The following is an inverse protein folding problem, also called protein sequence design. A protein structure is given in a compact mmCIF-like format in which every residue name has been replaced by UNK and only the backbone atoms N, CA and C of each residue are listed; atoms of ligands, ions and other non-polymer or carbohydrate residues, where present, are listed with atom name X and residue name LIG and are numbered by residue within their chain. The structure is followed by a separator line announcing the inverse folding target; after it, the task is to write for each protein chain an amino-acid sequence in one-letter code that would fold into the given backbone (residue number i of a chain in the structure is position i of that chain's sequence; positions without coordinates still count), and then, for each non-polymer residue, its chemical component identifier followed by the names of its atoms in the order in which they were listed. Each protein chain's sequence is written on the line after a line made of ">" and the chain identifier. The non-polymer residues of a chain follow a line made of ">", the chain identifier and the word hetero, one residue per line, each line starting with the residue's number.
data_IF_601143043910
#
_entry.id   IF_601143043910
#
_cell.length_a   1.000
_cell.length_b   1.000
_cell.length_c   1.000
_cell.angle_alpha   90.00
_cell.angle_beta   90.00
_cell.angle_gamma   90.00
#
_symmetry.space_group_name_H-M   'P 1'
#
loop_
_entity.id
_entity.type
_entity.pdbx_description
1 polymer ?
#
# COMPACT_ATOMS: atom_id res chain seq x y z
N UNK A 1 3.78 -4.94 27.62
CA UNK A 1 3.94 -5.21 26.24
C UNK A 1 4.23 -4.01 25.24
N UNK A 2 5.25 -3.59 24.78
CA UNK A 2 5.29 -2.23 24.47
C UNK A 2 4.73 -1.68 22.99
N UNK A 3 4.09 -0.77 23.00
CA UNK A 3 3.23 -0.02 22.05
C UNK A 3 4.05 0.51 20.68
N UNK A 4 3.45 0.40 20.31
CA UNK A 4 4.07 1.25 18.30
C UNK A 4 4.13 2.56 18.50
N UNK A 5 5.30 3.38 18.56
CA UNK A 5 5.50 5.16 18.37
C UNK A 5 5.60 5.62 17.83
N UNK A 6 4.89 6.53 16.22
CA UNK A 6 4.97 6.89 15.29
C UNK A 6 5.92 8.09 15.56
N UNK A 7 6.99 7.59 14.27
CA UNK A 7 7.78 8.88 13.52
C UNK A 7 7.09 9.74 12.94
N UNK A 8 7.19 10.84 13.15
CA UNK A 8 6.63 11.56 11.89
C UNK A 8 7.68 12.10 10.89
N UNK A 9 8.86 12.03 10.86
CA UNK A 9 10.10 12.48 10.21
C UNK A 9 10.77 11.25 9.10
N UNK A 10 10.41 9.94 9.32
CA UNK A 10 10.13 9.09 8.17
C UNK A 10 8.85 8.77 7.28
N UNK A 11 7.68 9.24 7.80
CA UNK A 11 6.37 9.00 6.50
C UNK A 11 6.92 9.44 5.39
N UNK A 12 5.61 8.94 4.23
CA UNK A 12 5.89 9.26 3.00
C UNK A 12 4.89 8.76 2.78
N UNK A 13 4.51 9.53 1.31
CA UNK A 13 3.95 9.11 0.16
C UNK A 13 4.38 8.78 -0.65
N UNK A 14 4.03 7.56 -1.31
CA UNK A 14 4.61 7.08 -2.49
C UNK A 14 3.44 6.27 -3.61
N UNK A 15 3.64 6.22 -4.93
CA UNK A 15 2.98 5.48 -5.85
C UNK A 15 3.73 3.46 -5.72
N UNK A 16 2.98 3.03 -6.07
CA UNK A 16 3.51 1.74 -5.68
C UNK A 16 2.78 0.46 -6.88
N UNK A 17 3.70 -0.04 -7.51
CA UNK A 17 3.72 -0.94 -8.63
C UNK A 17 3.91 -2.66 -8.47
N UNK A 18 3.30 -3.36 -8.34
CA UNK A 18 3.68 -4.99 -8.54
C UNK A 18 4.29 -5.61 -9.45
N UNK A 19 5.21 -5.81 -9.31
CA UNK A 19 6.61 -6.38 -9.86
C UNK A 19 6.95 -7.88 -10.06
N UNK A 20 5.84 -9.02 -9.31
CA UNK A 20 6.13 -10.29 -9.54
C UNK A 20 7.72 -10.66 -8.99
N UNK A 21 7.39 -11.93 -8.91
CA UNK A 21 8.95 -12.43 -7.85
C UNK A 21 9.61 -12.60 -9.08
N UNK A 22 9.59 -12.71 -10.50
CA UNK A 22 10.99 -13.21 -11.15
C UNK A 22 11.70 -12.39 -11.95
N UNK A 23 11.37 -11.14 -11.48
CA UNK A 23 12.03 -9.64 -12.36
C UNK A 23 12.73 -8.96 -11.10
N UNK A 24 14.37 -8.89 -11.34
CA UNK A 24 14.87 -8.14 -10.34
C UNK A 24 14.72 -6.65 -10.88
N UNK A 25 14.35 -5.56 -10.65
CA UNK A 25 14.68 -4.13 -11.15
C UNK A 25 15.28 -3.42 -10.22
N UNK A 26 15.90 -2.46 -11.28
CA UNK A 26 16.91 -1.44 -10.46
C UNK A 26 16.97 -0.62 -11.11
N UNK A 27 17.81 0.84 -10.82
CA UNK A 27 17.24 2.11 -11.35
C UNK A 27 17.65 2.24 -12.67
N UNK A 28 18.88 1.33 -13.29
CA UNK A 28 19.21 0.71 -14.85
C UNK A 28 18.53 0.09 -15.50
N UNK A 29 17.58 -0.67 -15.00
CA UNK A 29 16.21 -1.52 -16.16
C UNK A 29 14.95 -1.22 -15.39
N UNK A 30 15.13 -0.30 -14.94
CA UNK A 30 13.30 0.52 -14.68
C UNK A 30 12.82 0.54 -15.79
N UNK A 31 13.36 1.33 -16.93
CA UNK A 31 13.02 1.32 -18.48
C UNK A 31 12.16 0.02 -18.88
N UNK A 32 13.09 -1.09 -18.78
CA UNK A 32 13.15 -2.36 -19.69
C UNK A 32 12.02 -2.82 -18.87
N UNK A 33 11.74 -2.65 -17.10
CA UNK A 33 10.91 -3.60 -16.55
C UNK A 33 9.38 -2.84 -16.41
N UNK A 34 9.54 -1.61 -16.97
CA UNK A 34 8.15 -1.42 -16.92
C UNK A 34 6.49 -2.10 -17.72
N UNK A 35 7.31 -2.74 -19.27
CA UNK A 35 5.99 -3.73 -19.61
C UNK A 35 5.46 -4.70 -18.26
N UNK A 36 6.69 -5.08 -17.42
CA UNK A 36 5.82 -6.61 -16.42
C UNK A 36 5.32 -5.75 -15.17
N UNK A 37 5.75 -4.38 -14.84
CA UNK A 37 5.19 -4.09 -14.05
C UNK A 37 3.29 -3.57 -13.69
N UNK A 38 2.74 -3.62 -12.75
CA UNK A 38 1.51 -3.16 -12.67
C UNK A 38 1.01 -2.43 -11.59
N UNK A 39 0.14 -1.10 -12.03
CA UNK A 39 0.16 -0.02 -10.67
C UNK A 39 -0.80 -0.86 -9.89
N UNK A 40 -0.61 -0.68 -8.52
CA UNK A 40 -1.49 -0.48 -7.36
C UNK A 40 -2.34 0.56 -7.13
N UNK A 41 -3.80 -0.26 -6.82
CA UNK A 41 -4.70 0.47 -6.81
C UNK A 41 -5.76 -0.19 -5.76
N UNK A 42 -6.85 1.44 -5.55
CA UNK A 42 -8.16 0.78 -4.46
C UNK A 42 -8.83 1.65 -4.79
N UNK A 43 -10.18 1.21 -4.63
CA UNK A 43 -11.37 2.01 -5.15
C UNK A 43 -12.49 1.96 -3.69
N UNK A 44 -12.85 2.97 -3.61
CA UNK A 44 -14.12 2.98 -2.47
C UNK A 44 -15.20 2.99 -2.88
N UNK A 45 -16.42 2.88 -2.38
CA UNK A 45 -18.41 3.89 -2.86
C UNK A 45 -18.78 3.13 -4.17
N UNK A 46 -18.27 2.52 -4.52
CA UNK A 46 -18.59 1.20 -5.99
C UNK A 46 -20.33 1.56 -5.66
N UNK A 47 -20.99 0.75 -4.34
CA UNK A 47 -22.24 0.63 -4.39
C UNK A 47 -22.76 -0.02 -5.61
N UNK A 48 -22.81 -1.73 -5.15
CA UNK A 48 -23.21 -2.22 -6.48
C UNK A 48 -24.55 -2.42 -7.68
N UNK A 49 -23.91 -2.88 -8.83
CA UNK A 49 -24.48 -3.41 -9.13
C UNK A 49 -23.05 -4.01 -10.35
N UNK A 50 -22.16 -2.89 -10.70
CA UNK A 50 -20.89 -3.51 -11.54
C UNK A 50 -19.57 -3.23 -11.13
N UNK A 51 -19.60 -2.89 -9.75
CA UNK A 51 -18.19 -3.03 -8.94
C UNK A 51 -18.80 -3.89 -7.55
N UNK A 52 -17.75 -5.05 -7.92
CA UNK A 52 -17.86 -6.22 -6.71
C UNK A 52 -16.78 -5.99 -6.15
N UNK A 53 -15.27 -5.15 -6.46
CA UNK A 53 -14.20 -4.95 -5.75
C UNK A 53 -13.74 -4.01 -4.77
N UNK A 54 -14.87 -3.03 -4.71
CA UNK A 54 -14.87 -2.73 -3.25
C UNK A 54 -13.79 -2.77 -2.54
N UNK A 55 -12.89 -1.52 -1.69
CA UNK A 55 -11.88 -1.94 -0.63
C UNK A 55 -11.10 -2.68 -1.05
N UNK A 56 -11.22 -3.85 -2.11
CA UNK A 56 -9.87 -4.76 -2.33
C UNK A 56 -8.51 -4.40 -2.65
N UNK A 57 -7.76 -4.40 -2.65
CA UNK A 57 -6.55 -3.83 -3.05
C UNK A 57 -6.29 -4.71 -4.41
N UNK A 58 -6.09 -3.69 -5.55
CA UNK A 58 -5.48 -4.34 -6.40
C UNK A 58 -4.46 -4.07 -7.49
N UNK A 59 -4.15 -4.51 -8.52
CA UNK A 59 -3.04 -4.28 -9.45
C UNK A 59 -3.72 -4.11 -10.96
N UNK A 60 -3.40 -3.10 -11.73
CA UNK A 60 -3.65 -3.21 -13.34
C UNK A 60 -2.63 -4.49 -13.97
N UNK A 61 -3.40 -4.71 -15.12
CA UNK A 61 -2.32 -5.59 -16.27
C UNK A 61 -0.87 -5.23 -16.13
N UNK A 62 0.33 -6.23 -16.67
CA UNK A 62 1.21 -5.86 -16.61
C UNK A 62 1.42 -4.70 -17.89
N UNK A 63 2.21 -4.05 -17.65
CA UNK A 63 2.61 -3.21 -18.76
C UNK A 63 1.64 -1.41 -17.99
N UNK A 64 1.02 -1.52 -17.51
CA UNK A 64 0.36 -0.50 -17.01
C UNK A 64 0.60 0.42 -15.94
N UNK A 65 1.27 1.38 -15.67
CA UNK A 65 1.75 1.96 -14.81
C UNK A 65 1.40 2.92 -14.47
N UNK A 66 -0.26 3.35 -14.79
CA UNK A 66 -1.21 3.98 -14.46
C UNK A 66 -2.94 3.75 -14.16
N UNK A 67 -3.22 3.96 -13.33
CA UNK A 67 -5.03 3.96 -13.43
C UNK A 67 -5.50 4.63 -14.28
N UNK A 68 -5.84 4.68 -15.34
CA UNK A 68 -6.44 5.10 -16.66
C UNK A 68 -7.77 5.22 -16.20
N UNK A 69 -8.47 6.44 -15.83
CA UNK A 69 -9.74 6.47 -15.29
C UNK A 69 -10.50 7.39 -16.03
N UNK A 70 -11.30 6.89 -16.72
CA UNK A 70 -12.13 7.66 -17.71
C UNK A 70 -13.62 8.11 -16.76
N UNK A 71 -14.72 9.25 -17.04
CA UNK A 71 -15.60 9.85 -16.06
C UNK A 71 -16.56 8.85 -16.45
N UNK A 72 -16.95 7.92 -17.01
CA UNK A 72 -17.56 6.56 -16.85
C UNK A 72 -17.29 5.57 -15.97
N UNK A 73 -15.76 5.82 -15.49
CA UNK A 73 -15.54 4.82 -14.18
C UNK A 73 -16.23 5.34 -12.62
N UNK A 74 -16.94 6.36 -12.98
CA UNK A 74 -17.30 7.21 -11.61
C UNK A 74 -18.79 7.33 -11.90
N UNK A 75 -19.34 5.75 -11.40
CA UNK A 75 -20.75 5.55 -11.51
C UNK A 75 -21.59 6.05 -10.61
N UNK A 76 -20.97 6.58 -9.66
CA UNK A 76 -21.54 7.32 -8.30
C UNK A 76 -20.50 8.61 -7.67
N UNK A 77 -21.26 9.53 -6.85
CA UNK A 77 -20.06 10.89 -6.60
C UNK A 77 -19.60 10.20 -5.49
N UNK A 78 -19.77 9.18 -4.94
CA UNK A 78 -19.19 8.80 -3.89
C UNK A 78 -18.03 7.64 -3.96
N UNK A 79 -17.72 7.54 -5.31
CA UNK A 79 -16.39 6.88 -5.38
C UNK A 79 -15.39 7.41 -5.96
N UNK A 80 -14.84 7.14 -5.14
CA UNK A 80 -13.19 7.34 -5.27
C UNK A 80 -12.19 6.43 -5.60
N UNK A 81 -10.99 6.51 -5.83
CA UNK A 81 -10.04 5.24 -6.55
C UNK A 81 -8.52 6.51 -5.84
N UNK A 82 -7.46 5.42 -5.72
CA UNK A 82 -6.63 5.79 -5.21
C UNK A 82 -5.12 4.71 -5.73
N UNK A 83 -4.71 5.77 -6.35
CA UNK A 83 -3.57 5.11 -6.58
C UNK A 83 -2.15 5.91 -5.78
N UNK A 84 -2.44 6.62 -4.81
CA UNK A 84 -1.46 6.68 -4.10
C UNK A 84 -1.71 5.99 -2.59
N UNK A 85 -0.57 5.87 -1.86
CA UNK A 85 -0.51 5.46 -0.91
C UNK A 85 0.25 6.18 0.30
N UNK A 86 -0.06 6.98 1.64
CA UNK A 86 0.92 7.16 2.58
C UNK A 86 1.18 6.33 3.84
N UNK A 87 2.34 5.64 3.71
CA UNK A 87 3.13 5.38 4.68
C UNK A 87 3.70 6.21 6.23
N UNK A 88 2.42 5.98 6.84
CA UNK A 88 2.68 6.30 8.23
C UNK A 88 4.29 5.43 9.56
N UNK A 89 5.36 5.90 9.20
CA UNK A 89 6.37 4.97 10.47
C UNK A 89 5.58 4.72 11.66
N UNK A 90 6.12 4.12 12.22
CA UNK A 90 6.14 3.51 13.74
C UNK A 90 7.33 2.78 13.68
N UNK A 91 8.08 2.89 15.75
CA UNK A 91 8.82 1.72 15.98
C UNK A 91 8.30 1.26 17.10
N UNK A 92 8.54 -0.26 17.20
CA UNK A 92 8.01 -0.77 18.85
C UNK A 92 8.71 0.08 20.39
N UNK A 93 8.44 0.25 20.85
CA UNK A 93 8.71 0.77 22.24
C UNK A 93 9.33 2.22 22.18
N UNK A 94 10.55 2.65 21.31
CA UNK A 94 11.27 3.75 21.15
C UNK A 94 11.45 4.21 19.35
N UNK A 95 11.70 5.13 19.54
CA UNK A 95 11.91 6.05 18.02
C UNK A 95 13.71 5.88 18.44
N UNK A 96 13.73 5.04 16.98
CA UNK A 96 15.74 4.87 16.69
C UNK A 96 15.31 4.35 15.16
N UNK A 97 16.68 4.99 14.72
CA UNK A 97 16.85 4.17 13.65
C UNK A 97 17.51 3.05 13.40
N UNK A 98 17.92 2.21 14.30
CA UNK A 98 18.14 0.95 14.79
C UNK A 98 17.08 -0.11 14.81
N UNK A 99 15.73 0.50 14.74
CA UNK A 99 14.40 -0.33 14.95
C UNK A 99 13.98 -0.32 13.78
N UNK A 100 13.21 -1.94 13.70
CA UNK A 100 12.33 -2.48 12.67
C UNK A 100 11.44 -0.82 12.79
N UNK A 101 10.85 -0.83 11.80
CA UNK A 101 10.13 0.07 10.63
C UNK A 101 8.91 -0.30 10.53
N UNK A 102 8.02 0.00 11.13
CA UNK A 102 6.48 -0.60 10.56
C UNK A 102 5.77 0.39 10.30
N UNK A 103 4.65 0.48 9.25
CA UNK A 103 3.69 1.83 8.34
C UNK A 103 2.82 1.19 8.79
N UNK A 104 1.94 2.01 8.88
CA UNK A 104 0.31 2.44 8.58
C UNK A 104 0.17 2.94 7.38
N UNK A 105 -0.57 2.01 6.32
CA UNK A 105 -0.96 2.32 4.82
C UNK A 105 -2.34 2.93 4.69
N UNK A 106 -2.15 3.95 4.04
CA UNK A 106 -3.14 4.63 4.23
C UNK A 106 -3.28 4.91 2.66
N UNK A 107 -4.76 4.79 2.01
CA UNK A 107 -5.03 5.53 0.80
C UNK A 107 -4.98 6.76 0.37
N UNK A 108 -4.12 7.86 -0.31
CA UNK A 108 -4.42 9.20 -0.43
C UNK A 108 -4.90 9.65 -1.99
N UNK A 109 -5.69 10.88 -2.52
CA UNK A 109 -6.06 10.68 -3.54
C UNK A 109 -4.85 11.70 -4.37
N UNK A 110 -5.35 12.19 -5.76
CA UNK A 110 -4.69 12.59 -6.61
C UNK A 110 -4.09 14.26 -6.05
N UNK A 111 -5.03 14.59 -5.11
CA UNK A 111 -4.52 16.28 -4.67
C UNK A 111 -3.75 15.81 -2.95
N UNK A 112 -3.51 14.52 -2.87
CA UNK A 112 -2.92 14.17 -1.64
C UNK A 112 -3.40 14.45 -0.41
N UNK A 113 -4.47 13.95 -0.26
CA UNK A 113 -5.65 14.08 0.92
C UNK A 113 -5.53 12.86 1.18
N UNK A 114 -5.11 12.42 2.39
CA UNK A 114 -5.16 11.01 3.13
C UNK A 114 -6.47 10.42 3.21
N UNK A 115 -7.22 9.52 3.11
CA UNK A 115 -8.52 8.89 3.30
C UNK A 115 -8.39 8.54 4.76
N UNK A 116 -9.68 8.16 5.36
CA UNK A 116 -9.74 7.55 6.93
C UNK A 116 -9.76 5.91 6.60
N UNK A 117 -9.50 5.47 5.88
CA UNK A 117 -8.99 3.77 5.51
C UNK A 117 -7.55 3.44 5.89
N UNK A 118 -7.22 2.20 6.24
CA UNK A 118 -6.41 1.31 6.26
C UNK A 118 -6.17 0.51 6.17
N UNK A 119 -4.85 0.27 5.21
CA UNK A 119 -4.38 -1.21 4.40
C UNK A 119 -4.15 -2.55 5.24
N UNK A 120 -5.31 -3.38 5.31
CA UNK A 120 -4.86 -4.79 6.25
C UNK A 120 -5.11 -5.80 5.28
N UNK A 121 -4.63 -7.23 6.03
CA UNK A 121 -5.04 -8.05 5.23
C UNK A 121 -6.44 -8.61 6.64
N UNK A 122 -7.45 -9.12 5.70
CA UNK A 122 -8.48 -9.59 6.46
C UNK A 122 -8.11 -10.93 6.73
N UNK A 123 -8.05 -10.87 8.86
CA UNK A 123 -7.87 -11.81 9.37
C UNK A 123 -8.32 -12.94 9.75
N UNK A 124 -9.73 -13.15 9.11
CA UNK A 124 -10.45 -14.72 8.43
C UNK A 124 -9.26 -15.51 8.15
N UNK A 125 -8.93 -16.43 8.96
CA UNK A 125 -8.66 -17.81 8.67
C UNK A 125 -8.62 -17.96 7.22
N UNK A 126 -9.60 -18.05 6.33
CA UNK A 126 -10.06 -18.82 5.42
C UNK A 126 -9.54 -17.71 4.09
N UNK A 127 -9.84 -16.17 4.11
CA UNK A 127 -9.63 -15.53 3.07
C UNK A 127 -8.33 -14.80 2.58
N UNK A 128 -7.85 -14.45 3.49
CA UNK A 128 -6.28 -13.71 3.50
C UNK A 128 -6.57 -12.78 2.49
N UNK A 129 -7.60 -11.88 1.83
CA UNK A 129 -7.30 -11.28 1.25
C UNK A 129 -7.00 -9.86 1.79
N UNK A 130 -6.45 -8.78 0.73
CA UNK A 130 -5.94 -7.23 1.30
C UNK A 130 -6.85 -6.49 0.84
N UNK A 131 -7.02 -5.38 1.53
CA UNK A 131 -7.97 -4.53 1.52
C UNK A 131 -8.01 -3.04 2.48
N UNK A 132 -8.73 -2.23 2.05
CA UNK A 132 -8.67 -0.99 3.15
C UNK A 132 -10.26 -1.14 3.86
N UNK A 133 -9.85 -1.01 5.25
CA UNK A 133 -10.71 -0.51 6.25
C UNK A 133 -10.97 0.49 7.02
N UNK A 134 -11.74 0.91 7.61
CA UNK A 134 -12.39 2.24 8.58
C UNK A 134 -10.96 1.70 9.19
N UNK A 135 -10.67 3.36 9.33
CA UNK A 135 -9.19 2.97 10.49
C UNK A 135 -10.17 3.23 12.39
N UNK A 136 -9.65 2.60 12.94
CA UNK A 136 -10.11 2.77 14.30
C UNK A 136 -9.73 4.04 15.30
N UNK A 137 -8.54 4.55 14.37
CA UNK A 137 -8.10 5.60 14.90
C UNK A 137 -7.42 6.48 14.14
N UNK A 138 -7.48 7.76 14.14
CA UNK A 138 -6.66 8.92 13.23
C UNK A 138 -5.18 7.94 12.93
N UNK A 139 -4.81 9.01 11.80
CA UNK A 139 -2.86 8.69 11.54
C UNK A 139 -2.01 9.40 12.51
N UNK A 140 -1.51 8.79 12.87
CA UNK A 140 0.05 9.56 13.76
C UNK A 140 -0.41 8.85 15.33
N UNK A 141 -1.28 8.55 15.34
CA UNK A 141 -2.20 7.67 17.19
C UNK A 141 -1.03 6.90 17.22
N UNK A 142 -0.59 6.76 18.63
CA UNK A 142 -0.28 5.55 19.34
C UNK A 142 -1.03 3.99 18.84
N UNK A 143 -0.31 3.15 18.90
CA UNK A 143 -0.65 1.62 18.31
C UNK A 143 -0.80 0.44 19.35
N UNK A 144 -1.30 0.01 19.86
CA UNK A 144 -1.30 -1.21 20.87
C UNK A 144 -1.05 -2.54 19.87
N UNK A 145 -0.11 -3.37 20.03
CA UNK A 145 0.11 -4.08 19.13
C UNK A 145 -0.76 -5.44 18.87
N UNK A 146 -1.76 -5.17 19.38
CA UNK A 146 -2.97 -6.36 19.31
C UNK A 146 -3.68 -5.00 18.13
N UNK A 147 -4.07 -5.59 16.86
CA UNK A 147 -4.66 -4.90 15.66
C UNK A 147 -4.65 -3.64 15.08
N UNK A 148 -2.86 -3.42 15.37
CA UNK A 148 -2.04 -2.13 14.82
C UNK A 148 -2.79 -2.09 12.84
N UNK A 149 -2.50 -3.12 12.19
CA UNK A 149 -2.86 -3.00 10.91
C UNK A 149 -1.41 -2.20 10.10
N UNK A 150 -0.31 -2.83 10.88
CA UNK A 150 1.16 -2.72 10.61
C UNK A 150 1.56 -3.52 9.75
N UNK A 151 2.45 -3.25 8.59
CA UNK A 151 3.20 -3.57 7.84
C UNK A 151 4.72 -3.47 8.00
N UNK A 152 5.29 -4.17 7.52
CA UNK A 152 6.97 -4.19 7.33
C UNK A 152 7.12 -3.99 5.95
N UNK A 153 8.28 -3.40 5.41
CA UNK A 153 8.29 -3.03 4.13
C UNK A 153 10.15 -3.63 3.87
N UNK A 154 10.26 -5.04 3.18
CA UNK A 154 11.64 -5.69 3.67
C UNK A 154 12.50 -4.76 2.25
N UNK A 155 13.93 -4.81 2.54
CA UNK A 155 14.33 -3.87 1.45
C UNK A 155 14.02 -2.95 1.20
N UNK A 156 13.41 -1.97 2.10
CA UNK A 156 13.44 -0.34 1.70
C UNK A 156 14.49 -0.05 2.57
N UNK A 157 15.11 1.26 1.81
CA UNK A 157 16.30 1.84 2.31
C UNK A 157 15.82 2.80 3.36
N UNK A 158 16.89 2.64 3.93
CA UNK A 158 16.90 3.80 5.68
C UNK A 158 16.72 5.07 5.39
N UNK A 159 17.42 5.68 4.06
CA UNK A 159 17.22 7.10 3.69
C UNK A 159 16.54 7.17 2.37
N UNK A 160 15.13 8.10 2.25
CA UNK A 160 14.80 7.95 1.36
C UNK A 160 14.90 9.22 0.81
N UNK A 161 14.60 9.93 -0.82
CA UNK A 161 14.95 11.09 -1.26
C UNK A 161 13.56 11.33 -1.93
N UNK A 162 13.07 12.52 -2.04
CA UNK A 162 12.01 12.98 -3.13
C UNK A 162 12.10 12.12 -4.24
N UNK A 163 11.28 11.93 -5.31
CA UNK A 163 11.46 11.54 -6.57
C UNK A 163 12.03 10.03 -6.72
N UNK A 164 12.80 9.30 -5.43
CA UNK A 164 13.36 7.84 -5.92
C UNK A 164 12.65 7.37 -6.42
N UNK A 165 13.38 6.22 -6.92
CA UNK A 165 12.48 5.03 -6.57
C UNK A 165 13.13 3.87 -5.63
N UNK A 166 12.22 2.69 -5.49
CA UNK A 166 12.43 2.16 -4.40
C UNK A 166 12.22 0.67 -4.99
N UNK A 167 13.40 -0.49 -5.28
CA UNK A 167 12.66 -1.87 -6.14
C UNK A 167 12.74 -2.90 -5.32
N UNK A 168 12.01 -4.32 -5.78
CA UNK A 168 12.18 -5.40 -5.10
C UNK A 168 12.14 -5.48 -3.77
N UNK A 169 11.13 -4.72 -3.24
CA UNK A 169 10.63 -4.48 -1.79
C UNK A 169 9.69 -5.59 -1.56
N UNK A 170 9.26 -6.55 -0.35
CA UNK A 170 8.58 -6.71 0.05
C UNK A 170 7.44 -6.50 1.34
N UNK A 171 6.35 -6.62 0.99
CA UNK A 171 5.43 -6.27 1.84
C UNK A 171 5.01 -7.49 3.01
N UNK A 172 5.18 -7.26 4.37
CA UNK A 172 4.71 -8.19 5.02
C UNK A 172 4.42 -7.65 6.24
N UNK A 173 3.11 -8.65 6.85
CA UNK A 173 2.18 -8.24 8.11
C UNK A 173 3.48 -8.66 9.27
N UNK A 174 2.70 -8.49 10.41
CA UNK A 174 3.74 -8.57 11.84
C UNK A 174 3.90 -9.93 11.98
N UNK A 175 2.71 -10.69 11.56
CA UNK A 175 3.43 -12.16 11.44
C UNK A 175 3.72 -12.94 10.61
N UNK A 176 4.18 -12.26 9.41
CA UNK A 176 5.06 -13.08 8.54
C UNK A 176 4.61 -13.55 7.27
N UNK A 177 3.14 -12.68 7.26
CA UNK A 177 2.04 -12.47 5.66
C UNK A 177 2.46 -11.92 5.07
N UNK A 178 3.16 -12.31 3.84
CA UNK A 178 3.86 -11.74 2.61
C UNK A 178 2.64 -11.47 1.69
N UNK A 179 3.03 -10.28 1.20
CA UNK A 179 1.80 -9.95 -0.09
C UNK A 179 2.04 -10.57 -1.37
N UNK A 180 0.54 -11.85 -1.77
CA UNK A 180 0.77 -12.31 -2.72
C UNK A 180 0.16 -11.43 -3.68
N UNK A 181 0.00 -11.61 -5.16
CA UNK A 181 -1.22 -11.62 -6.44
C UNK A 181 -1.94 -12.32 -6.92
N UNK A 182 -3.17 -12.55 -6.28
CA UNK A 182 -3.93 -13.74 -6.37
C UNK A 182 -5.21 -13.11 -7.54
N UNK A 183 -5.35 -13.75 -8.84
CA UNK A 183 -6.00 -13.17 -10.02
C UNK A 183 -7.43 -14.31 -10.10
N UNK A 184 -8.37 -13.61 -9.66
CA UNK A 184 -9.66 -14.45 -10.65
C UNK A 184 -10.43 -13.84 -11.26
N UNK A 185 -11.44 -14.42 -11.93
CA UNK A 185 -12.08 -13.91 -13.09
C UNK A 185 -11.28 -12.86 -14.09
N UNK A 186 -10.03 -12.73 -14.35
CA UNK A 186 -9.09 -12.00 -15.08
C UNK A 186 -8.96 -10.65 -14.13
N UNK A 187 -9.07 -10.53 -12.88
CA UNK A 187 -9.18 -9.06 -12.30
C UNK A 187 -7.68 -9.58 -11.09
N UNK A 188 -6.61 -8.52 -10.73
CA UNK A 188 -5.32 -8.91 -10.06
C UNK A 188 -6.31 -8.60 -8.67
N UNK A 189 -6.04 -9.40 -7.51
CA UNK A 189 -6.40 -8.79 -6.33
C UNK A 189 -4.95 -9.47 -5.33
N UNK A 190 -5.21 -8.37 -4.32
CA UNK A 190 -4.03 -8.94 -2.92
C UNK A 190 -4.32 -9.67 -2.22
N UNK A 191 -3.32 -10.70 -1.34
CA UNK A 191 -4.06 -11.92 -0.45
C UNK A 191 -2.78 -12.06 0.68
N UNK A 192 -2.73 -12.36 1.58
CA UNK A 192 -1.38 -12.58 2.38
C UNK A 192 -1.29 -13.94 2.46
N UNK A 193 -1.99 -15.32 2.14
CA UNK A 193 -2.12 -16.47 1.60
C UNK A 193 -1.98 -17.23 0.95
N UNK A 194 -2.70 -16.67 -0.36
CA UNK A 194 -2.80 -17.33 -1.61
C UNK A 194 -2.31 -16.72 -3.04
N UNK A 195 -1.85 -16.96 -3.84
CA UNK A 195 -1.61 -16.46 -5.16
C UNK A 195 -0.41 -16.52 -5.31
N UNK A 196 0.79 -15.47 -6.15
CA UNK A 196 1.71 -15.92 -6.57
C UNK A 196 2.44 -14.80 -5.92
N UNK A 197 4.42 -15.29 -5.21
CA UNK A 197 4.37 -14.00 -4.89
C UNK A 197 5.33 -13.12 -5.56
N UNK A 198 5.55 -12.04 -5.05
CA UNK A 198 6.14 -11.16 -5.71
C UNK A 198 6.80 -9.83 -4.81
N UNK A 199 6.76 -8.66 -5.63
CA UNK A 199 7.68 -7.53 -4.83
C UNK A 199 7.19 -6.54 -5.44
N UNK A 200 7.51 -5.60 -4.94
CA UNK A 200 6.75 -4.18 -5.07
C UNK A 200 7.64 -3.43 -5.43
N UNK A 201 7.41 -2.24 -6.56
CA UNK A 201 8.17 -1.09 -6.87
C UNK A 201 7.58 -0.15 -6.29
N UNK A 202 8.20 1.06 -5.81
CA UNK A 202 7.54 2.04 -5.44
C UNK A 202 8.38 3.54 -5.77
N UNK A 203 7.48 4.48 -6.24
CA UNK A 203 8.22 5.82 -6.34
C UNK A 203 7.64 6.91 -4.90
N UNK A 204 8.80 7.70 -4.44
CA UNK A 204 8.58 8.22 -3.42
C UNK A 204 7.93 9.93 -3.82
N UNK A 205 6.94 10.14 -3.77
CA UNK A 205 6.81 11.50 -3.85
C UNK A 205 6.78 12.74 -2.84
N UNK A 206 6.60 12.23 -1.98
CA UNK A 206 7.07 13.22 -0.73
C UNK A 206 7.83 12.78 0.64
N UNK A 207 8.52 13.71 1.08
CA UNK A 207 9.20 12.96 2.24
C UNK A 207 9.73 14.36 2.94
N UNK A 208 9.61 14.25 4.31
CA UNK A 208 8.28 13.75 5.05
C UNK A 208 7.08 14.28 4.85
N UNK A 209 6.27 13.52 5.00
CA UNK A 209 4.63 13.62 3.83
C UNK A 209 3.95 13.91 5.48
N UNK A 210 3.52 15.01 5.80
CA UNK A 210 2.91 15.72 6.93
C UNK A 210 1.18 16.08 6.35
N UNK A 211 0.31 15.72 7.23
CA UNK A 211 -0.57 16.60 6.52
C UNK A 211 -1.26 17.55 8.14
N UNK A 212 -1.32 18.69 7.72
CA UNK A 212 -2.23 19.68 8.50
C UNK A 212 -3.41 18.95 8.87
N UNK A 213 -3.59 18.87 9.77
CA UNK A 213 -4.79 18.59 10.60
C UNK A 213 -5.82 19.69 9.95
N UNK A 214 -7.23 20.16 8.95
CA UNK A 214 -7.60 21.09 8.93
C UNK A 214 -8.61 21.15 9.88
#
# INVERSE_FOLDING_TARGET
>A
MSEYIFNPRETFLARCWWQGSRISVGPQTWADAQDRLAALWVESGSQGARGHWDRYLQSEKDGVLEKHLAPLDYPSSTQQYYELFWFGAYTKGSVSDEKTRYYDIRPADRVWTLSNWVLDGNASFLSGYVGIWAADAPAAALRKPQGSRLWTIDGLGRELKRGERQFNLQWVTPDGGELKRFSYYGDHFFNTRKGEAGLIAMEILSIPHHFEEI
#
